data_IF_417871463246
#
_entry.id   IF_417871463246
#
_cell.length_a   1.000
_cell.length_b   1.000
_cell.length_c   1.000
_cell.angle_alpha   90.00
_cell.angle_beta   90.00
_cell.angle_gamma   90.00
#
_symmetry.space_group_name_H-M   'P 1'
#
loop_
_entity.id
_entity.type
_entity.pdbx_description
1 polymer ?
#
# COMPACT_ATOMS: atom_id res chain seq x y z
N UNK A 1 -8.73 30.35 17.33
CA UNK A 1 -8.27 31.66 18.06
C UNK A 1 -9.02 33.15 18.39
N UNK A 2 -10.41 32.93 17.38
CA UNK A 2 -11.03 34.34 17.65
C UNK A 2 -11.69 33.72 18.58
N UNK A 3 -12.07 33.22 19.24
CA UNK A 3 -12.66 32.57 20.92
C UNK A 3 -11.76 32.42 21.70
N UNK A 4 -10.16 33.07 21.55
CA UNK A 4 -9.19 33.18 22.73
C UNK A 4 -8.88 31.59 22.71
N UNK A 5 -9.08 30.20 21.95
CA UNK A 5 -8.80 28.93 22.59
C UNK A 5 -7.10 29.02 21.62
N UNK A 6 -6.30 28.53 22.23
CA UNK A 6 -4.82 28.13 21.56
C UNK A 6 -4.80 27.42 20.78
N UNK A 7 -4.89 27.71 19.66
CA UNK A 7 -4.86 26.85 18.51
C UNK A 7 -3.27 26.46 17.23
N UNK A 8 -2.44 25.43 17.47
CA UNK A 8 -1.65 25.65 16.29
C UNK A 8 -1.83 24.23 15.62
N UNK A 9 -1.15 23.88 14.41
CA UNK A 9 -1.49 23.18 13.13
C UNK A 9 0.09 22.19 13.12
N UNK A 10 -0.35 20.99 13.20
CA UNK A 10 0.66 19.85 12.87
C UNK A 10 0.34 19.47 11.38
N UNK A 11 1.51 19.11 11.10
CA UNK A 11 1.46 18.40 9.63
C UNK A 11 2.12 17.26 9.45
N UNK A 12 1.78 16.19 8.60
CA UNK A 12 2.86 15.45 7.87
C UNK A 12 3.17 15.80 6.56
N UNK A 13 4.87 15.64 6.08
CA UNK A 13 5.26 16.28 5.01
C UNK A 13 4.76 15.36 3.76
N UNK A 14 4.50 13.58 4.16
CA UNK A 14 4.28 12.74 3.44
C UNK A 14 3.57 11.53 4.33
N UNK A 15 2.32 11.00 3.64
CA UNK A 15 1.27 10.29 3.83
C UNK A 15 1.74 8.49 3.47
N UNK A 16 2.42 8.00 4.06
CA UNK A 16 2.54 6.48 3.92
C UNK A 16 1.72 5.83 2.82
N UNK A 17 0.46 6.13 2.44
CA UNK A 17 0.16 5.72 0.99
C UNK A 17 -0.28 6.15 0.29
N UNK A 18 -0.05 7.44 0.15
CA UNK A 18 -0.32 8.21 -1.42
C UNK A 18 -0.66 10.15 -1.28
N UNK A 19 -1.15 10.31 -0.22
CA UNK A 19 -1.18 12.11 0.15
C UNK A 19 0.24 12.34 0.13
N UNK A 20 0.93 13.56 -0.71
CA UNK A 20 1.86 14.25 -0.09
C UNK A 20 2.35 14.75 1.06
N UNK A 21 1.36 15.79 1.22
CA UNK A 21 0.94 16.56 2.64
C UNK A 21 -0.23 16.56 3.26
N UNK A 22 -0.55 16.78 4.62
CA UNK A 22 -1.62 17.00 5.11
C UNK A 22 -1.31 17.91 6.29
N UNK A 23 -2.66 18.77 6.93
CA UNK A 23 -2.42 19.28 8.10
C UNK A 23 -3.92 19.23 9.03
N UNK A 24 -3.39 19.39 10.01
CA UNK A 24 -4.40 19.40 10.69
C UNK A 24 -4.26 20.39 12.02
N UNK A 25 -5.27 20.41 12.80
CA UNK A 25 -5.40 21.46 14.12
C UNK A 25 -5.38 21.14 14.98
N UNK A 26 -4.67 21.20 16.42
CA UNK A 26 -4.43 20.92 17.68
C UNK A 26 -4.54 21.83 18.43
N UNK A 27 -5.38 21.55 19.71
CA UNK A 27 -5.86 22.46 20.53
C UNK A 27 -5.65 22.22 21.82
N UNK A 28 -4.97 22.21 22.78
CA UNK A 28 -5.25 21.58 24.15
C UNK A 28 -6.50 21.50 25.19
N UNK A 29 -6.78 20.23 25.48
CA UNK A 29 -7.78 20.24 26.73
C UNK A 29 -7.06 20.76 27.77
N UNK A 30 -8.48 20.41 28.99
CA UNK A 30 -8.28 20.89 30.42
C UNK A 30 -7.10 20.30 30.93
N UNK A 31 -6.49 19.43 30.28
CA UNK A 31 -4.89 19.04 30.66
C UNK A 31 -4.29 19.70 30.57
N UNK A 32 -4.28 20.26 29.29
CA UNK A 32 -3.22 20.81 28.82
C UNK A 32 -2.69 20.01 27.53
N UNK A 33 -2.74 18.67 27.47
CA UNK A 33 -2.69 18.07 26.04
C UNK A 33 -3.52 18.70 24.96
N UNK A 34 -2.86 18.30 23.84
CA UNK A 34 -3.22 18.95 22.35
C UNK A 34 -3.80 17.85 22.00
N UNK A 35 -4.97 18.31 21.51
CA UNK A 35 -6.03 17.54 20.98
C UNK A 35 -6.00 17.55 19.42
N UNK A 36 -5.80 16.91 18.67
CA UNK A 36 -5.83 16.83 17.21
C UNK A 36 -7.55 17.18 16.67
N UNK A 37 -7.70 17.59 15.24
CA UNK A 37 -9.21 17.98 15.00
C UNK A 37 -9.01 18.82 13.36
N UNK A 38 -9.83 18.37 12.92
CA UNK A 38 -9.79 19.04 11.39
C UNK A 38 -11.16 19.86 11.15
N UNK A 39 -10.49 21.08 11.32
CA UNK A 39 -11.73 21.88 11.12
C UNK A 39 -12.03 22.31 9.38
N UNK A 40 -12.78 22.74 8.65
CA UNK A 40 -14.12 22.34 10.00
C UNK A 40 -15.02 21.13 9.86
N UNK A 41 -14.54 19.97 9.18
CA UNK A 41 -15.45 18.83 8.64
C UNK A 41 -15.79 18.15 9.69
N UNK A 42 -14.46 17.92 11.41
CA UNK A 42 -15.29 17.16 12.03
C UNK A 42 -15.18 17.66 13.15
N UNK A 43 -16.35 17.47 14.51
CA UNK A 43 -16.03 17.45 15.75
C UNK A 43 -14.61 16.75 16.20
N UNK A 44 -14.77 17.27 17.25
CA UNK A 44 -13.21 16.50 17.88
C UNK A 44 -13.27 14.74 18.51
N UNK A 45 -13.55 13.98 17.10
CA UNK A 45 -14.18 12.40 17.75
C UNK A 45 -13.55 11.59 16.38
N UNK A 46 -13.65 10.41 16.85
CA UNK A 46 -13.45 9.25 16.44
C UNK A 46 -12.99 9.29 14.95
N UNK A 47 -12.87 9.80 13.92
CA UNK A 47 -12.81 9.45 12.05
C UNK A 47 -10.97 9.73 12.21
N UNK A 48 -10.77 10.68 12.56
CA UNK A 48 -9.67 11.45 12.59
C UNK A 48 -8.64 10.40 13.06
N UNK A 49 -8.28 9.21 14.00
CA UNK A 49 -7.81 8.95 14.35
C UNK A 49 -7.12 7.93 13.26
N UNK A 50 -8.21 7.19 12.44
CA UNK A 50 -8.45 6.22 11.16
C UNK A 50 -6.91 6.81 10.38
N UNK A 51 -7.19 7.88 10.20
CA UNK A 51 -6.56 8.45 8.73
C UNK A 51 -5.31 8.88 9.45
N UNK A 52 -4.82 9.43 10.73
CA UNK A 52 -3.05 9.65 11.45
C UNK A 52 -2.30 8.57 11.13
N UNK A 53 -3.01 6.94 11.55
CA UNK A 53 -1.92 6.18 11.25
C UNK A 53 -1.14 5.96 10.41
N UNK A 54 -1.62 6.86 9.07
CA UNK A 54 -0.78 6.97 8.04
C UNK A 54 0.53 8.06 7.68
N UNK A 55 0.24 8.93 8.83
CA UNK A 55 1.63 9.97 8.34
C UNK A 55 2.68 9.03 8.87
N UNK A 56 3.47 9.61 7.85
CA UNK A 56 5.05 9.57 7.89
C UNK A 56 5.72 10.05 9.06
N UNK A 57 6.19 11.29 9.25
CA UNK A 57 6.76 12.05 10.34
C UNK A 57 5.62 12.88 10.27
N UNK A 58 5.69 13.42 11.70
CA UNK A 58 4.69 14.83 12.37
C UNK A 58 5.30 16.25 12.81
N UNK A 59 5.16 17.20 11.88
CA UNK A 59 5.65 18.12 12.61
C UNK A 59 4.94 19.62 12.71
N UNK A 60 5.42 19.81 14.69
CA UNK A 60 4.49 21.17 14.71
C UNK A 60 4.86 22.16 14.23
N UNK A 61 4.56 23.55 13.62
CA UNK A 61 5.19 24.62 13.91
C UNK A 61 4.80 25.72 14.88
N UNK A 62 6.04 25.51 15.41
CA UNK A 62 6.23 26.67 17.10
C UNK A 62 5.85 28.12 16.68
N UNK A 63 6.17 28.70 17.94
CA UNK A 63 6.56 30.13 17.91
C UNK A 63 7.87 30.32 18.13
N UNK A 64 8.58 29.41 18.90
CA UNK A 64 10.31 29.59 19.29
C UNK A 64 10.94 28.91 17.95
N UNK A 65 12.42 29.41 17.95
CA UNK A 65 12.90 28.53 17.30
C UNK A 65 13.96 27.37 17.98
N UNK A 66 13.60 26.11 17.27
CA UNK A 66 13.97 24.92 17.53
C UNK A 66 15.51 24.64 17.09
N UNK A 67 16.07 24.64 17.83
CA UNK A 67 17.85 24.48 17.67
C UNK A 67 18.40 23.01 17.25
N UNK A 68 17.94 22.11 17.26
CA UNK A 68 17.54 20.69 16.77
C UNK A 68 16.84 20.72 15.04
N UNK A 69 16.52 21.86 14.81
CA UNK A 69 16.04 21.77 13.27
C UNK A 69 17.39 21.98 12.13
N UNK A 70 17.16 21.14 10.90
CA UNK A 70 18.05 21.25 9.77
C UNK A 70 18.87 23.06 9.61
N UNK A 71 18.24 24.03 9.77
CA UNK A 71 18.01 25.49 9.51
C UNK A 71 19.29 25.89 10.50
N UNK A 72 19.53 25.33 11.74
CA UNK A 72 20.64 24.88 12.51
C UNK A 72 21.61 24.24 12.71
N UNK A 73 21.68 23.52 11.91
CA UNK A 73 22.32 22.10 11.99
C UNK A 73 22.99 22.00 10.98
N UNK A 74 22.83 22.35 9.59
CA UNK A 74 23.30 22.43 8.22
C UNK A 74 24.72 23.19 8.78
N UNK A 75 25.45 22.77 7.51
CA UNK A 75 26.75 23.93 7.30
C UNK A 75 25.87 25.19 6.14
N UNK A 76 27.08 26.10 6.43
CA UNK A 76 26.55 26.94 5.39
C UNK A 76 26.25 26.71 3.81
N UNK A 77 26.92 25.57 3.02
CA UNK A 77 26.28 25.38 1.62
C UNK A 77 26.09 24.28 1.68
N UNK A 78 25.17 23.95 2.43
CA UNK A 78 24.34 22.53 2.94
C UNK A 78 22.87 22.22 2.05
N UNK A 79 22.76 22.24 1.12
CA UNK A 79 21.40 22.05 1.07
C UNK A 79 20.15 21.69 1.90
N UNK A 80 19.16 22.92 2.07
CA UNK A 80 18.03 21.91 3.05
C UNK A 80 17.03 21.97 2.05
N UNK A 81 16.23 20.92 2.17
CA UNK A 81 14.65 20.42 1.72
C UNK A 81 14.18 21.88 1.91
N UNK A 82 13.00 22.42 1.31
CA UNK A 82 12.07 23.36 1.58
C UNK A 82 11.18 22.81 2.50
N UNK A 83 10.91 21.71 2.38
CA UNK A 83 9.59 21.20 3.77
C UNK A 83 10.33 21.43 4.99
N UNK A 84 11.66 21.25 5.55
CA UNK A 84 12.39 21.06 6.72
C UNK A 84 13.26 22.61 6.62
N UNK A 85 12.95 23.32 6.05
CA UNK A 85 14.24 24.48 6.56
C UNK A 85 13.49 25.70 7.02
N UNK A 86 12.23 25.23 7.62
CA UNK A 86 11.66 26.23 9.21
C UNK A 86 12.74 25.96 10.30
N UNK A 87 12.98 27.19 10.66
CA UNK A 87 13.32 26.91 12.55
C UNK A 87 12.47 26.95 13.47
N UNK A 88 11.01 26.58 13.03
CA UNK A 88 9.89 26.62 13.97
C UNK A 88 9.48 25.14 13.94
N UNK A 89 10.23 23.84 13.48
CA UNK A 89 9.57 22.63 13.42
C UNK A 89 9.98 22.08 14.69
N UNK A 90 8.82 21.66 15.48
CA UNK A 90 9.20 20.51 16.11
C UNK A 90 8.15 19.29 16.12
N UNK A 91 9.63 18.19 16.10
CA UNK A 91 9.11 16.84 15.59
C UNK A 91 7.77 16.41 16.44
N UNK A 92 7.02 15.97 16.19
CA UNK A 92 5.60 15.68 17.24
C UNK A 92 5.28 13.97 16.99
N UNK A 93 6.46 13.58 16.39
CA UNK A 93 5.87 11.73 15.58
C UNK A 93 5.76 10.77 16.89
N UNK A 94 6.67 11.31 17.96
CA UNK A 94 5.91 10.30 19.13
C UNK A 94 4.78 10.39 19.72
N UNK A 95 3.95 11.33 19.67
CA UNK A 95 2.34 11.19 19.48
C UNK A 95 1.70 10.95 18.97
N UNK A 96 2.01 10.28 17.36
CA UNK A 96 1.08 9.56 16.85
C UNK A 96 1.72 7.99 16.25
N UNK A 97 2.98 7.82 16.69
CA UNK A 97 3.35 6.82 16.38
C UNK A 97 4.18 5.88 17.88
N UNK A 98 4.35 4.71 17.76
CA UNK A 98 5.88 4.23 18.66
C UNK A 98 7.14 4.60 17.73
N UNK A 99 8.11 5.71 18.39
CA UNK A 99 9.31 6.05 17.79
C UNK A 99 10.63 4.79 18.53
N UNK A 100 11.60 5.28 18.03
CA UNK A 100 12.75 5.04 18.88
C UNK A 100 14.37 6.00 17.77
N UNK A 101 14.89 6.60 18.98
CA UNK A 101 16.40 7.37 18.63
C UNK A 101 17.54 5.89 18.01
N UNK A 102 17.67 6.21 16.27
CA UNK A 102 18.31 5.39 15.92
C UNK A 102 19.50 6.15 15.36
N UNK A 103 20.75 4.85 15.67
CA UNK A 103 22.16 5.23 15.01
C UNK A 103 22.78 4.37 14.07
N UNK A 104 22.94 4.39 13.19
CA UNK A 104 23.17 3.93 11.93
C UNK A 104 25.24 4.36 11.53
N UNK A 105 25.77 3.39 11.21
CA UNK A 105 27.24 3.49 10.84
C UNK A 105 27.49 4.81 9.96
N UNK A 106 28.24 5.29 9.92
CA UNK A 106 28.52 6.49 8.79
C UNK A 106 29.22 5.92 7.43
N UNK A 107 29.10 6.08 6.69
CA UNK A 107 29.83 6.09 5.78
C UNK A 107 30.93 6.99 5.23
N UNK A 108 31.87 6.78 5.27
CA UNK A 108 33.08 7.77 4.38
C UNK A 108 32.72 8.68 3.52
N UNK A 109 31.82 8.45 2.82
CA UNK A 109 31.53 9.24 1.51
C UNK A 109 30.50 10.51 1.84
N UNK A 110 30.19 10.46 3.07
CA UNK A 110 29.22 11.74 3.59
C UNK A 110 30.21 12.29 3.73
N UNK A 111 29.86 14.16 3.84
CA UNK A 111 30.83 14.92 3.99
C UNK A 111 30.04 15.89 4.90
N UNK A 112 28.48 15.81 4.48
CA UNK A 112 27.23 16.69 4.88
C UNK A 112 26.93 16.10 6.64
N UNK A 113 26.91 17.28 7.40
CA UNK A 113 26.25 17.93 8.95
C UNK A 113 24.75 17.15 9.13
N UNK A 114 24.35 17.18 7.57
CA UNK A 114 22.69 15.95 7.82
C UNK A 114 22.95 15.01 6.82
N UNK A 115 22.16 13.77 7.31
CA UNK A 115 21.44 12.72 6.45
C UNK A 115 20.03 12.81 6.19
N UNK A 116 18.58 13.00 5.38
CA UNK A 116 17.54 13.58 5.56
C UNK A 116 17.13 11.54 4.87
N UNK A 117 15.45 11.50 5.68
CA UNK A 117 14.95 10.44 5.47
C UNK A 117 13.96 10.37 4.66
N UNK A 118 14.04 9.87 3.46
CA UNK A 118 12.95 10.34 2.38
C UNK A 118 11.77 9.01 2.38
N UNK A 119 10.82 9.34 2.05
CA UNK A 119 9.61 8.69 1.63
C UNK A 119 9.67 8.63 0.33
N UNK A 120 8.70 7.09 -0.16
CA UNK A 120 8.49 7.32 -1.94
C UNK A 120 7.26 8.08 -1.96
N UNK A 121 7.58 9.35 -2.89
CA UNK A 121 5.61 9.72 -3.13
C UNK A 121 5.50 9.18 -4.46
N UNK A 122 3.90 9.26 -4.88
CA UNK A 122 4.04 8.88 -6.41
C UNK A 122 4.95 8.55 -7.70
N UNK A 123 5.70 9.54 -7.99
CA UNK A 123 6.50 10.03 -8.23
C UNK A 123 7.96 9.91 -8.28
N UNK A 124 8.52 10.33 -6.65
CA UNK A 124 9.99 10.34 -6.33
C UNK A 124 10.15 10.45 -4.79
N UNK A 125 11.45 10.12 -4.46
CA UNK A 125 11.82 10.30 -2.97
C UNK A 125 11.49 11.65 -2.41
N UNK A 126 10.94 11.89 -1.53
CA UNK A 126 10.34 13.37 -0.51
C UNK A 126 10.83 13.30 0.61
N UNK A 127 12.08 14.24 0.86
CA UNK A 127 12.41 14.39 2.43
C UNK A 127 11.40 14.39 3.71
N UNK A 128 11.36 13.89 4.80
CA UNK A 128 10.36 13.74 5.51
C UNK A 128 10.73 14.00 7.05
N UNK A 129 12.21 13.82 7.43
CA UNK A 129 13.29 13.89 8.25
C UNK A 129 14.09 14.18 8.17
N UNK A 130 15.22 14.50 9.10
CA UNK A 130 16.74 14.00 9.13
C UNK A 130 17.22 13.54 10.09
N UNK A 131 19.38 13.23 10.19
CA UNK A 131 19.59 12.59 11.13
C UNK A 131 20.58 13.54 10.99
N UNK A 132 21.26 13.53 12.72
CA UNK A 132 22.60 14.60 12.48
C UNK A 132 23.87 13.45 12.49
N UNK A 133 24.66 14.32 11.28
CA UNK A 133 26.18 13.16 11.38
C UNK A 133 26.89 13.59 12.47
N UNK A 134 27.65 12.34 13.28
CA UNK A 134 28.44 12.47 14.24
C UNK A 134 29.38 11.99 13.82
N UNK A 135 30.72 12.83 13.56
CA UNK A 135 31.86 12.60 12.76
C UNK A 135 32.93 11.83 14.07
N UNK A 136 32.08 12.25 15.28
CA UNK A 136 33.64 11.46 16.30
C UNK A 136 33.48 10.02 16.90
N UNK A 137 31.73 9.93 16.65
CA UNK A 137 31.39 8.68 16.90
C UNK A 137 31.38 7.44 15.41
N UNK A 138 31.09 8.10 14.40
CA UNK A 138 31.20 7.71 13.10
C UNK A 138 30.03 6.96 12.77
N UNK A 139 29.02 7.95 12.97
CA UNK A 139 27.56 7.33 13.16
C UNK A 139 26.74 8.93 12.58
N UNK A 140 25.29 8.22 12.36
CA UNK A 140 24.00 9.17 11.75
C UNK A 140 23.42 8.62 12.45
N UNK A 141 22.58 10.47 13.49
CA UNK A 141 21.25 10.05 14.49
C UNK A 141 20.63 10.94 14.17
N UNK A 142 19.64 9.42 13.84
CA UNK A 142 17.78 9.67 13.61
C UNK A 142 17.01 10.09 14.38
N UNK A 143 16.45 10.91 14.97
CA UNK A 143 15.27 10.64 16.29
C UNK A 143 13.95 10.62 16.07
N UNK A 144 13.73 9.88 16.92
CA UNK A 144 11.96 9.80 16.61
C UNK A 144 11.69 9.13 15.67
N UNK A 145 12.25 7.66 15.06
CA UNK A 145 12.06 7.11 13.96
C UNK A 145 10.71 6.79 13.88
N UNK A 146 9.49 6.45 13.52
CA UNK A 146 8.50 5.91 13.11
C UNK A 146 8.83 4.06 13.08
N UNK A 147 8.06 3.22 13.89
CA UNK A 147 8.29 1.93 13.64
C UNK A 147 7.18 1.28 12.05
N UNK A 148 7.69 0.75 11.48
CA UNK A 148 6.75 0.00 10.28
C UNK A 148 6.62 0.81 9.40
N UNK A 149 7.50 1.83 9.18
CA UNK A 149 7.52 2.74 7.79
C UNK A 149 9.00 2.29 6.48
N UNK A 150 8.98 2.38 5.79
CA UNK A 150 10.28 2.58 5.03
C UNK A 150 10.86 3.79 4.71
N UNK A 151 11.93 4.12 4.67
CA UNK A 151 12.65 5.36 5.06
C UNK A 151 13.55 4.61 3.81
N UNK A 152 14.28 6.05 2.88
CA UNK A 152 15.46 6.22 2.09
C UNK A 152 16.58 7.36 2.67
N UNK A 153 17.15 6.65 3.59
CA UNK A 153 18.19 7.78 4.15
C UNK A 153 19.03 8.33 2.73
N UNK A 154 18.88 9.86 2.28
CA UNK A 154 19.72 10.60 1.56
C UNK A 154 20.68 11.39 2.02
N UNK A 155 21.97 12.04 1.02
CA UNK A 155 22.62 13.22 1.45
C UNK A 155 22.37 13.74 0.23
N UNK A 156 22.57 15.16 0.49
CA UNK A 156 22.65 16.07 -0.84
C UNK A 156 24.35 16.16 -1.18
N UNK A 157 24.58 15.75 -2.40
CA UNK A 157 26.18 16.53 -3.16
C UNK A 157 25.40 17.60 -3.97
N UNK A 158 25.63 19.14 -3.34
CA UNK A 158 25.07 20.01 -4.29
C UNK A 158 23.77 20.27 -3.80
N UNK A 159 22.62 19.56 -5.00
CA UNK A 159 21.49 19.81 -5.30
C UNK A 159 20.92 18.17 -5.43
N UNK A 160 21.78 17.50 -5.17
CA UNK A 160 21.77 15.83 -5.92
C UNK A 160 21.47 15.13 -4.91
N UNK A 161 20.44 14.14 -5.07
CA UNK A 161 20.18 13.26 -4.18
C UNK A 161 20.98 11.98 -4.24
N UNK A 162 21.55 11.97 -2.96
CA UNK A 162 23.00 10.50 -2.89
C UNK A 162 22.51 9.40 -2.02
N UNK A 163 22.75 8.18 -2.71
CA UNK A 163 22.19 7.59 -1.36
C UNK A 163 23.03 7.65 -0.05
N UNK A 164 22.32 7.77 1.31
CA UNK A 164 23.47 7.37 2.20
C UNK A 164 24.01 5.91 3.33
N UNK A 165 22.73 5.49 2.97
CA UNK A 165 22.88 4.14 3.28
C UNK A 165 21.17 3.12 2.30
N UNK A 166 21.47 2.23 2.52
CA UNK A 166 20.43 1.20 2.09
C UNK A 166 19.34 1.32 2.85
N UNK A 167 18.04 1.59 1.87
CA UNK A 167 16.68 1.50 2.56
C UNK A 167 16.42 0.83 3.43
N UNK A 168 15.53 1.36 4.80
CA UNK A 168 15.29 0.28 5.96
C UNK A 168 14.04 0.57 6.27
N UNK A 169 13.66 -0.61 7.01
CA UNK A 169 12.59 -0.25 7.85
C UNK A 169 12.55 -0.93 9.50
N UNK A 170 12.17 -0.72 10.28
CA UNK A 170 12.37 -1.48 11.58
C UNK A 170 10.71 -1.78 11.96
N UNK A 171 10.83 -2.56 12.34
CA UNK A 171 9.44 -3.56 12.39
C UNK A 171 9.47 -3.89 14.08
N UNK A 172 8.01 -3.78 14.50
CA UNK A 172 8.02 -4.71 15.65
C UNK A 172 7.72 -6.23 15.44
N UNK A 173 7.54 -6.97 16.47
CA UNK A 173 6.84 -8.07 16.29
C UNK A 173 5.39 -8.50 17.35
N UNK A 174 4.60 -7.53 16.40
CA UNK A 174 3.31 -7.55 16.63
C UNK A 174 2.59 -6.38 15.56
N UNK A 175 1.88 -6.68 14.58
CA UNK A 175 0.96 -5.99 14.25
C UNK A 175 -0.02 -5.68 15.08
N UNK A 176 0.35 -4.78 15.70
CA UNK A 176 -0.69 -3.88 16.90
C UNK A 176 -0.56 -2.44 15.70
N UNK A 177 -1.70 -2.15 15.15
CA UNK A 177 -1.99 -0.91 14.05
C UNK A 177 -2.68 -0.27 15.55
N UNK A 178 -2.91 -0.37 16.72
CA UNK A 178 -3.41 0.00 17.74
C UNK A 178 -2.88 1.12 17.48
N UNK A 179 -3.32 2.60 18.02
CA UNK A 179 -2.84 3.62 17.74
C UNK A 179 -2.71 4.10 19.01
N UNK A 180 -1.24 4.18 19.65
CA UNK A 180 -0.44 4.72 21.09
C UNK A 180 -1.94 6.33 21.57
N UNK A 181 -2.57 5.63 22.77
CA UNK A 181 -2.89 7.05 22.74
C UNK A 181 -2.09 8.32 23.33
N UNK A 182 -2.51 9.75 22.57
CA UNK A 182 -1.56 10.31 22.67
C UNK A 182 -0.22 10.59 23.89
N UNK A 183 1.21 10.13 23.47
CA UNK A 183 2.01 9.89 24.57
C UNK A 183 2.14 11.22 24.65
N UNK A 184 2.40 11.59 26.23
CA UNK A 184 3.02 12.95 26.71
C UNK A 184 4.31 13.13 26.72
N UNK A 185 4.58 14.84 27.00
CA UNK A 185 6.11 14.81 26.86
C UNK A 185 7.07 13.77 27.78
N UNK A 186 6.07 13.30 28.63
CA UNK A 186 7.05 12.29 29.67
C UNK A 186 7.03 10.86 29.17
N UNK A 187 6.03 10.61 27.60
CA UNK A 187 6.78 8.79 27.35
C UNK A 187 7.62 9.57 26.57
N UNK A 188 8.12 10.59 26.05
CA UNK A 188 9.59 10.54 25.86
C UNK A 188 10.94 10.22 26.23
N UNK A 189 10.73 10.34 27.95
CA UNK A 189 11.74 10.04 28.56
C UNK A 189 12.20 8.16 28.14
N UNK A 190 10.97 7.92 27.61
CA UNK A 190 11.02 6.21 27.80
C UNK A 190 11.43 5.95 26.26
N UNK A 191 11.84 7.02 25.24
CA UNK A 191 12.19 6.55 23.99
C UNK A 191 13.15 5.25 24.35
N UNK A 192 13.40 4.08 23.24
CA UNK A 192 14.30 3.57 22.75
C UNK A 192 15.27 4.34 21.90
N UNK A 193 16.83 4.17 22.90
CA UNK A 193 18.14 4.98 21.87
C UNK A 193 18.99 3.54 21.31
N UNK A 194 18.85 2.91 20.43
CA UNK A 194 19.13 1.96 19.56
C UNK A 194 20.68 1.94 18.41
N UNK A 195 21.20 1.65 18.58
CA UNK A 195 22.28 1.17 17.20
C UNK A 195 22.22 0.00 16.75
N UNK A 196 22.28 0.32 15.32
CA UNK A 196 22.66 -0.84 14.46
C UNK A 196 23.97 -1.18 13.86
N UNK A 197 24.34 -2.27 14.27
CA UNK A 197 25.47 -3.02 14.20
C UNK A 197 25.19 -4.26 13.59
N UNK A 198 26.34 -4.33 12.17
CA UNK A 198 25.98 -6.20 11.43
C UNK A 198 24.53 -6.09 11.16
N UNK A 199 23.19 -5.10 10.81
CA UNK A 199 21.90 -5.60 10.53
C UNK A 199 21.35 -6.05 11.96
N UNK A 200 21.55 -6.04 13.17
CA UNK A 200 21.54 -6.42 14.63
C UNK A 200 20.79 -4.91 15.07
N UNK A 201 19.88 -4.91 15.82
CA UNK A 201 19.51 -3.40 17.09
C UNK A 201 20.00 -3.59 17.89
N UNK A 202 20.96 -2.71 19.05
CA UNK A 202 21.36 -3.23 19.89
C UNK A 202 21.04 -1.73 21.00
N UNK A 203 20.62 -1.81 22.05
CA UNK A 203 19.98 -0.66 23.36
C UNK A 203 21.64 0.00 23.44
N UNK A 204 21.65 1.31 22.88
CA UNK A 204 22.61 2.20 23.03
C UNK A 204 23.85 2.01 24.55
N UNK A 205 22.75 2.21 25.26
CA UNK A 205 23.16 2.22 26.89
C UNK A 205 23.52 1.13 27.79
N UNK A 206 23.89 -0.34 26.45
CA UNK A 206 24.19 -1.68 27.32
C UNK A 206 24.80 -2.38 26.38
N UNK A 207 25.92 -3.15 27.19
CA UNK A 207 27.28 -3.71 26.46
C UNK A 207 26.23 -5.10 25.76
N UNK A 208 26.05 -5.17 24.66
CA UNK A 208 25.79 -6.55 23.70
C UNK A 208 24.47 -6.80 23.75
N UNK A 209 23.33 -6.07 24.70
CA UNK A 209 22.28 -6.63 24.60
C UNK A 209 21.19 -6.12 22.83
N UNK A 210 20.72 -7.38 22.45
CA UNK A 210 20.31 -7.45 21.47
C UNK A 210 18.47 -6.39 21.91
N UNK A 211 17.68 -5.69 21.08
CA UNK A 211 16.56 -5.85 21.42
C UNK A 211 15.65 -6.55 21.02
N UNK A 212 14.96 -6.88 22.80
CA UNK A 212 13.71 -7.33 22.14
C UNK A 212 12.87 -7.06 21.08
N UNK A 213 11.79 -7.96 19.86
CA UNK A 213 10.60 -7.55 19.89
C UNK A 213 11.19 -6.69 18.28
N UNK A 214 12.02 -5.82 18.14
CA UNK A 214 12.81 -5.05 16.89
C UNK A 214 13.36 -5.81 16.05
N UNK A 215 12.77 -5.47 14.31
CA UNK A 215 13.67 -5.94 14.04
C UNK A 215 14.10 -5.27 12.55
N UNK A 216 15.30 -4.77 12.06
CA UNK A 216 15.81 -4.24 11.45
C UNK A 216 15.78 -4.69 10.01
N UNK A 217 15.11 -4.28 8.70
CA UNK A 217 14.91 -4.78 7.31
C UNK A 217 15.97 -3.89 6.84
N UNK A 218 16.81 -4.38 5.98
CA UNK A 218 17.50 -3.63 4.71
C UNK A 218 17.15 -3.91 3.39
N UNK A 219 16.82 -2.93 2.57
CA UNK A 219 16.21 -3.66 1.72
C UNK A 219 17.95 -3.92 0.44
N UNK A 220 18.01 -4.80 0.14
CA UNK A 220 19.07 -5.23 -0.63
C UNK A 220 18.55 -6.00 -1.90
N UNK A 221 19.76 -6.36 -3.02
CA UNK A 221 19.50 -6.31 -4.03
C UNK A 221 20.37 -7.36 -4.54
N UNK A 222 20.04 -8.56 -5.07
CA UNK A 222 21.07 -9.86 -5.42
C UNK A 222 21.06 -9.73 -7.03
N UNK A 223 22.02 -9.13 -7.41
CA UNK A 223 21.46 -9.55 -8.77
C UNK A 223 22.18 -10.33 -9.64
N UNK A 224 23.23 -11.32 -8.88
CA UNK A 224 23.39 -12.64 -9.29
C UNK A 224 22.26 -13.85 -9.27
N UNK A 225 20.80 -13.52 -8.58
CA UNK A 225 19.37 -14.40 -8.69
C UNK A 225 18.94 -13.60 -9.63
N UNK A 226 17.96 -14.54 -10.23
CA UNK A 226 17.10 -13.80 -11.17
C UNK A 226 15.23 -14.29 -10.78
N UNK A 227 14.90 -13.51 -10.96
CA UNK A 227 13.42 -13.73 -10.74
C UNK A 227 12.42 -13.26 -11.83
N UNK A 228 11.39 -14.13 -11.69
CA UNK A 228 10.25 -13.90 -12.88
C UNK A 228 8.69 -13.16 -11.61
N UNK A 229 8.86 -12.44 -12.49
CA UNK A 229 7.19 -11.32 -12.04
C UNK A 229 6.26 -11.12 -12.94
N UNK A 230 4.82 -11.71 -12.32
CA UNK A 230 3.98 -11.25 -13.03
C UNK A 230 3.29 -9.82 -12.51
N UNK A 231 2.77 -9.18 -13.17
CA UNK A 231 2.35 -7.94 -12.33
C UNK A 231 0.93 -7.57 -12.74
N UNK A 232 0.06 -7.25 -12.17
CA UNK A 232 -1.25 -6.78 -12.34
C UNK A 232 -1.60 -5.23 -11.61
N UNK A 233 -0.40 -4.46 -11.26
CA UNK A 233 -0.69 -3.13 -11.23
C UNK A 233 0.47 -2.23 -10.55
N UNK A 234 0.52 -1.10 -10.97
CA UNK A 234 1.48 -0.23 -10.45
C UNK A 234 1.13 0.55 -9.22
N UNK A 235 0.41 0.68 -8.70
CA UNK A 235 0.05 1.23 -7.48
C UNK A 235 -1.53 0.68 -6.80
N UNK A 236 -1.11 0.67 -5.31
CA UNK A 236 -2.14 -0.02 -4.54
C UNK A 236 -4.02 0.33 -4.60
N UNK A 237 -4.55 -0.33 -4.15
CA UNK A 237 -6.03 0.38 -4.19
C UNK A 237 -6.11 1.39 -3.20
N UNK A 238 -7.17 2.33 -3.24
CA UNK A 238 -7.49 3.45 -2.36
C UNK A 238 -8.38 2.83 -1.37
N UNK A 239 -7.49 3.28 0.04
CA UNK A 239 -8.30 3.37 1.45
C UNK A 239 -9.89 3.24 1.05
N UNK A 240 -10.50 4.60 0.45
CA UNK A 240 -12.00 4.55 0.29
C UNK A 240 -12.62 3.32 -0.28
N UNK A 241 -12.09 2.54 -1.00
CA UNK A 241 -12.42 1.16 -1.29
C UNK A 241 -13.19 0.20 -0.22
N UNK A 242 -11.99 -0.02 0.79
CA UNK A 242 -12.26 -0.91 1.51
C UNK A 242 -13.47 -1.33 2.47
N UNK A 243 -14.17 -0.17 2.52
CA UNK A 243 -15.54 -0.17 2.38
C UNK A 243 -16.83 -1.00 2.08
N UNK A 244 -16.63 -0.26 0.59
CA UNK A 244 -17.01 -1.39 -0.67
C UNK A 244 -16.37 -2.82 -0.25
N UNK A 245 -15.52 -2.91 -0.29
CA UNK A 245 -15.15 -4.56 -0.16
C UNK A 245 -15.41 -5.42 1.42
N UNK A 246 -15.60 -4.79 2.34
CA UNK A 246 -16.35 -5.11 3.52
C UNK A 246 -17.87 -5.74 3.13
N UNK A 247 -18.53 -4.92 2.31
CA UNK A 247 -19.91 -4.63 2.14
C UNK A 247 -19.82 -5.83 1.08
N UNK A 248 -18.86 -6.54 0.67
CA UNK A 248 -19.14 -7.79 -0.45
C UNK A 248 -19.47 -8.79 0.12
N UNK A 249 -18.80 -9.20 1.51
CA UNK A 249 -18.90 -10.15 2.42
C UNK A 249 -19.96 -10.78 2.86
N UNK A 250 -20.83 -11.71 2.86
CA UNK A 250 -22.13 -12.17 2.63
C UNK A 250 -22.57 -12.41 1.30
N UNK A 251 -22.69 -11.80 0.37
CA UNK A 251 -22.78 -11.78 -0.79
C UNK A 251 -23.12 -13.59 -1.59
N UNK A 252 -24.09 -13.30 -2.18
CA UNK A 252 -24.28 -14.64 -2.58
C UNK A 252 -24.67 -14.80 -4.14
N UNK A 253 -23.65 -16.07 -4.75
CA UNK A 253 -24.12 -16.46 -6.05
C UNK A 253 -25.15 -17.21 -6.36
N UNK A 254 -26.22 -16.73 -7.00
CA UNK A 254 -27.75 -17.98 -7.48
C UNK A 254 -27.61 -18.50 -8.77
N UNK A 255 -28.17 -19.52 -9.20
CA UNK A 255 -28.19 -19.81 -10.13
C UNK A 255 -30.53 -20.20 -10.34
N UNK A 256 -30.84 -20.31 -11.58
CA UNK A 256 -32.15 -20.23 -11.76
C UNK A 256 -32.46 -20.51 -13.51
N UNK A 257 -34.12 -21.22 -13.52
CA UNK A 257 -34.04 -21.05 -14.82
C UNK A 257 -35.06 -20.11 -15.43
N UNK A 258 -35.47 -19.14 -14.75
CA UNK A 258 -36.46 -18.41 -15.14
C UNK A 258 -35.85 -16.96 -14.40
N UNK A 259 -35.79 -15.74 -15.43
CA UNK A 259 -35.77 -14.49 -14.79
C UNK A 259 -35.58 -14.17 -14.12
N UNK A 260 -37.95 -14.81 -13.41
CA UNK A 260 -38.20 -14.17 -12.45
C UNK A 260 -38.86 -15.39 -11.66
N UNK A 261 -37.84 -16.41 -10.49
CA UNK A 261 -38.44 -16.86 -9.96
C UNK A 261 -37.41 -17.88 -8.81
N UNK A 262 -37.78 -18.86 -8.40
CA UNK A 262 -36.76 -19.52 -7.45
C UNK A 262 -35.27 -19.16 -7.92
N UNK A 263 -34.40 -19.28 -7.35
CA UNK A 263 -32.89 -19.23 -7.17
C UNK A 263 -32.47 -19.91 -6.12
N UNK A 264 -31.35 -21.24 -6.43
CA UNK A 264 -30.80 -22.04 -5.97
C UNK A 264 -29.87 -21.08 -5.47
N UNK A 265 -29.19 -21.25 -4.59
CA UNK A 265 -27.94 -20.52 -3.48
C UNK A 265 -26.77 -21.70 -4.45
N UNK A 266 -25.62 -20.88 -4.69
CA UNK A 266 -24.82 -22.11 -5.46
C UNK A 266 -23.11 -21.57 -4.27
N UNK A 267 -23.01 -20.54 -3.89
CA UNK A 267 -22.43 -19.95 -3.31
C UNK A 267 -22.22 -18.76 -2.39
N UNK A 268 -21.64 -18.57 -1.09
CA UNK A 268 -21.77 -17.63 -0.25
C UNK A 268 -20.71 -16.87 -0.41
N UNK A 269 -19.78 -15.74 -0.33
CA UNK A 269 -18.81 -15.07 -0.37
C UNK A 269 -18.70 -14.73 1.22
N UNK A 270 -17.89 -16.22 2.16
CA UNK A 270 -17.61 -16.08 3.47
C UNK A 270 -16.30 -14.98 3.77
N UNK A 271 -15.43 -14.52 2.98
CA UNK A 271 -14.22 -13.42 3.26
C UNK A 271 -14.67 -11.89 2.50
N UNK A 272 -13.75 -11.08 2.63
CA UNK A 272 -13.69 -9.39 2.50
C UNK A 272 -12.74 -9.79 1.49
N UNK A 273 -13.28 -9.71 -0.14
CA UNK A 273 -12.32 -9.97 -1.38
C UNK A 273 -11.12 -9.02 -1.34
N UNK A 274 -9.85 -9.06 -1.67
CA UNK A 274 -8.94 -8.23 -2.06
C UNK A 274 -9.42 -7.73 -3.53
N UNK A 275 -8.16 -6.67 -3.50
CA UNK A 275 -8.98 -6.23 -4.94
C UNK A 275 -7.51 -6.35 -5.86
N UNK A 276 -8.12 -7.44 -5.65
CA UNK A 276 -7.11 -8.77 -6.77
C UNK A 276 -8.31 -9.38 -7.65
N UNK A 277 -7.67 -10.57 -8.46
CA UNK A 277 -8.44 -11.19 -9.11
C UNK A 277 -8.80 -12.39 -8.32
N UNK A 278 -10.34 -12.69 -8.15
CA UNK A 278 -10.60 -13.77 -7.11
C UNK A 278 -11.25 -14.81 -7.85
N UNK A 279 -11.39 -15.87 -7.56
CA UNK A 279 -11.82 -17.17 -8.12
C UNK A 279 -12.32 -17.94 -7.29
N UNK A 280 -13.74 -17.95 -7.36
CA UNK A 280 -14.71 -18.99 -6.24
C UNK A 280 -15.67 -20.01 -7.27
N UNK A 281 -15.00 -21.37 -6.62
CA UNK A 281 -15.65 -22.63 -6.87
C UNK A 281 -17.35 -22.50 -6.76
N UNK A 282 -18.33 -22.39 -7.50
CA UNK A 282 -19.76 -22.76 -7.57
C UNK A 282 -20.07 -24.14 -7.39
N UNK A 283 -20.71 -24.38 -6.16
CA UNK A 283 -21.16 -25.67 -5.63
C UNK A 283 -22.12 -26.10 -6.21
N UNK A 284 -21.86 -26.27 -7.92
CA UNK A 284 -23.11 -26.58 -8.77
C UNK A 284 -22.98 -27.98 -9.37
N UNK A 285 -23.84 -28.58 -9.39
CA UNK A 285 -24.04 -29.99 -10.83
C UNK A 285 -25.49 -29.97 -11.15
N UNK A 286 -25.44 -28.60 -11.57
CA UNK A 286 -26.60 -28.89 -12.83
C UNK A 286 -26.74 -27.65 -14.02
N UNK A 287 -27.55 -27.72 -14.52
CA UNK A 287 -27.12 -26.58 -15.34
C UNK A 287 -28.45 -25.63 -15.21
N UNK A 288 -28.33 -24.28 -15.44
CA UNK A 288 -29.13 -23.16 -14.87
C UNK A 288 -29.00 -22.19 -16.38
N UNK A 289 -29.71 -21.63 -16.29
CA UNK A 289 -30.09 -20.13 -17.63
C UNK A 289 -29.66 -19.36 -16.79
N UNK A 290 -29.50 -18.77 -15.86
CA UNK A 290 -29.59 -17.50 -15.15
C UNK A 290 -28.55 -17.49 -13.80
N UNK A 291 -27.87 -16.61 -13.99
CA UNK A 291 -26.63 -16.71 -12.75
C UNK A 291 -26.34 -15.50 -12.08
N UNK A 292 -26.96 -15.20 -11.28
CA UNK A 292 -26.60 -13.74 -10.20
C UNK A 292 -25.92 -14.16 -9.56
N UNK A 293 -25.04 -12.10 -9.30
CA UNK A 293 -24.15 -12.67 -7.94
C UNK A 293 -25.61 -11.35 -7.43
N UNK A 294 -25.50 -11.14 -6.18
CA UNK A 294 -26.33 -10.33 -5.28
C UNK A 294 -25.97 -10.05 -3.73
N UNK A 295 -26.91 -9.13 -3.47
CA UNK A 295 -25.98 -8.30 -2.23
C UNK A 295 -27.43 -8.38 -1.75
N UNK A 296 -27.41 -9.92 -0.15
CA UNK A 296 -28.71 -9.74 0.23
C UNK A 296 -29.42 -8.82 0.98
N UNK A 297 -28.31 -8.04 1.66
CA UNK A 297 -28.94 -6.34 2.74
C UNK A 297 -28.96 -5.10 1.43
N UNK A 298 -29.27 -5.41 -0.42
CA UNK A 298 -29.00 -4.65 -0.95
C UNK A 298 -28.12 -3.49 -1.34
N UNK A 299 -26.72 -3.16 -0.79
CA UNK A 299 -26.06 -2.63 -0.36
C UNK A 299 -25.34 -2.42 -2.08
N UNK A 300 -24.91 -1.51 -2.73
CA UNK A 300 -24.25 -1.47 -3.92
C UNK A 300 -22.99 -2.42 -4.00
N UNK A 301 -23.10 -3.00 -4.90
CA UNK A 301 -21.90 -4.47 -5.57
C UNK A 301 -20.61 -3.78 -5.97
N UNK A 302 -19.41 -3.60 -6.01
CA UNK A 302 -18.96 -2.46 -7.18
C UNK A 302 -17.64 -3.95 -7.67
N UNK A 303 -18.13 -3.77 -9.23
CA UNK A 303 -17.22 -4.91 -9.68
C UNK A 303 -16.69 -4.39 -10.79
N UNK A 304 -15.58 -4.56 -11.10
CA UNK A 304 -14.86 -3.70 -12.66
C UNK A 304 -14.73 -5.18 -13.43
N UNK A 305 -14.65 -6.17 -12.97
CA UNK A 305 -14.43 -7.16 -14.23
C UNK A 305 -15.21 -8.66 -13.35
N UNK A 306 -16.02 -9.94 -14.05
CA UNK A 306 -16.36 -10.93 -13.79
C UNK A 306 -16.36 -11.95 -14.97
N UNK A 307 -16.42 -13.32 -14.76
CA UNK A 307 -16.23 -14.20 -15.84
C UNK A 307 -17.25 -15.28 -14.92
N UNK A 308 -17.81 -15.95 -15.65
CA UNK A 308 -18.92 -17.45 -15.80
C UNK A 308 -17.46 -18.57 -16.41
N UNK A 309 -17.38 -19.35 -15.36
CA UNK A 309 -16.28 -20.52 -16.09
C UNK A 309 -17.24 -22.19 -15.61
N UNK A 310 -16.80 -22.82 -16.64
CA UNK A 310 -17.35 -24.32 -16.67
C UNK A 310 -15.94 -25.01 -16.86
N UNK A 311 -16.36 -26.35 -15.94
CA UNK A 311 -15.40 -27.36 -16.57
C UNK A 311 -15.75 -28.36 -17.95
N UNK A 312 -17.13 -28.26 -18.28
CA UNK A 312 -17.74 -29.06 -19.01
C UNK A 312 -17.02 -28.68 -20.19
N UNK A 313 -15.62 -29.83 -20.78
CA UNK A 313 -15.64 -29.73 -22.32
C UNK A 313 -16.21 -29.47 -23.78
N UNK A 314 -17.98 -29.97 -23.63
CA UNK A 314 -18.68 -29.48 -24.83
C UNK A 314 -18.89 -28.40 -24.76
N UNK A 315 -18.49 -27.55 -23.99
CA UNK A 315 -18.84 -25.91 -24.08
C UNK A 315 -17.39 -25.69 -24.84
N UNK A 316 -16.33 -26.16 -24.81
CA UNK A 316 -15.16 -25.55 -25.39
C UNK A 316 -15.05 -24.98 -26.70
N UNK A 317 -15.81 -25.51 -27.60
CA UNK A 317 -16.37 -24.37 -28.81
C UNK A 317 -17.36 -23.27 -28.83
N UNK A 318 -17.38 -23.17 -27.58
CA UNK A 318 -18.25 -21.91 -27.12
C UNK A 318 -18.06 -21.26 -26.54
N UNK A 319 -15.99 -21.10 -26.03
CA UNK A 319 -15.52 -20.66 -25.19
C UNK A 319 -15.26 -19.33 -25.55
N UNK A 320 -14.93 -18.26 -24.73
CA UNK A 320 -14.06 -17.10 -24.76
C UNK A 320 -12.70 -17.11 -24.44
N UNK A 321 -11.93 -16.27 -24.87
CA UNK A 321 -10.15 -16.07 -24.45
C UNK A 321 -10.65 -15.47 -22.54
N UNK A 322 -9.90 -15.87 -21.77
CA UNK A 322 -9.97 -15.45 -20.42
C UNK A 322 -9.49 -13.89 -20.45
N UNK A 323 -9.88 -13.05 -19.66
CA UNK A 323 -9.36 -11.66 -19.94
C UNK A 323 -7.94 -11.16 -18.42
N UNK A 324 -8.21 -12.67 -17.68
CA UNK A 324 -7.94 -12.71 -16.64
C UNK A 324 -6.42 -13.92 -16.38
N UNK A 325 -5.38 -13.34 -15.80
CA UNK A 325 -4.28 -14.38 -15.58
C UNK A 325 -4.70 -15.34 -15.03
N UNK A 326 -4.17 -16.89 -15.42
CA UNK A 326 -3.64 -17.69 -14.36
C UNK A 326 -2.56 -17.35 -13.29
N UNK A 327 -2.60 -17.16 -12.92
CA UNK A 327 -1.54 -17.34 -11.79
C UNK A 327 -0.83 -18.40 -11.68
N UNK A 328 0.83 -18.36 -11.90
CA UNK A 328 1.50 -19.81 -11.43
C UNK A 328 1.46 -20.28 -10.32
N UNK A 329 1.13 -19.74 -9.49
CA UNK A 329 1.12 -19.91 -7.97
C UNK A 329 -0.31 -19.92 -7.22
N UNK A 330 -1.70 -20.33 -7.72
CA UNK A 330 -2.39 -20.96 -6.89
C UNK A 330 -2.35 -22.21 -7.54
N UNK A 331 -1.46 -22.62 -6.50
CA UNK A 331 -1.02 -24.59 -6.17
C UNK A 331 -2.78 -24.62 -5.38
N UNK A 332 -3.70 -25.29 -6.77
CA UNK A 332 -4.76 -25.77 -6.77
C UNK A 332 -4.02 -27.15 -7.37
N UNK A 333 -3.00 -27.54 -5.93
CA UNK A 333 -2.70 -29.08 -6.31
C UNK A 333 -3.65 -30.18 -6.53
N UNK A 334 -3.15 -30.66 -7.57
CA UNK A 334 -3.98 -31.80 -8.57
C UNK A 334 -5.28 -32.03 -9.41
N UNK A 335 -5.56 -30.54 -10.26
CA UNK A 335 -5.89 -30.78 -11.45
C UNK A 335 -6.00 -29.73 -12.22
N UNK A 336 -4.96 -29.50 -13.45
CA UNK A 336 -5.05 -29.13 -14.55
C UNK A 336 -6.38 -29.00 -15.03
N UNK A 337 -7.37 -28.49 -14.02
CA UNK A 337 -9.03 -28.80 -15.02
C UNK A 337 -9.16 -27.64 -15.90
N UNK A 338 -9.15 -27.71 -17.32
CA UNK A 338 -9.20 -27.04 -17.98
C UNK A 338 -10.74 -26.02 -17.95
N UNK A 339 -10.81 -24.47 -18.21
CA UNK A 339 -11.66 -24.08 -17.64
C UNK A 339 -12.24 -23.07 -18.66
N UNK A 340 -13.38 -23.34 -19.45
CA UNK A 340 -13.95 -22.04 -20.44
C UNK A 340 -15.00 -21.49 -19.98
N UNK A 341 -14.62 -19.96 -20.53
CA UNK A 341 -15.46 -18.95 -20.22
C UNK A 341 -16.25 -18.74 -21.06
N UNK A 342 -18.12 -18.91 -20.60
CA UNK A 342 -19.19 -18.90 -21.01
C UNK A 342 -19.20 -17.46 -21.16
N UNK A 343 -20.08 -16.77 -22.38
CA UNK A 343 -20.75 -15.61 -22.58
C UNK A 343 -22.05 -15.70 -22.48
N UNK A 344 -22.82 -14.66 -22.20
CA UNK A 344 -24.30 -14.85 -22.11
C UNK A 344 -24.78 -13.02 -22.64
N UNK A 345 -25.72 -12.41 -21.95
CA UNK A 345 -26.54 -11.33 -22.33
C UNK A 345 -26.08 -10.59 -20.70
N UNK A 346 -25.43 -9.82 -20.10
CA UNK A 346 -25.31 -9.53 -19.09
C UNK A 346 -26.70 -8.95 -18.25
N UNK A 347 -27.21 -9.37 -17.34
CA UNK A 347 -28.67 -8.54 -16.23
C UNK A 347 -28.09 -8.57 -15.20
N UNK A 348 -28.68 -7.10 -14.34
CA UNK A 348 -28.47 -6.60 -13.24
C UNK A 348 -29.75 -5.69 -13.07
N UNK A 349 -30.17 -5.44 -11.57
CA UNK A 349 -30.88 -4.66 -10.87
C UNK A 349 -30.38 -2.88 -11.03
N UNK A 350 -29.46 -2.39 -11.69
CA UNK A 350 -29.01 -1.12 -12.27
C UNK A 350 -28.82 -0.89 -13.49
N UNK A 351 -28.05 0.27 -13.85
CA UNK A 351 -27.25 0.97 -15.25
C UNK A 351 -26.20 0.16 -15.39
N UNK A 352 -26.46 -0.02 -17.18
CA UNK A 352 -24.95 -0.72 -17.36
C UNK A 352 -24.42 -1.73 -17.11
N UNK A 353 -25.17 -2.78 -16.95
CA UNK A 353 -24.59 -4.03 -16.46
C UNK A 353 -23.21 -4.88 -17.25
N UNK A 354 -23.22 -4.34 -18.27
CA UNK A 354 -21.96 -4.65 -19.80
C UNK A 354 -20.23 -4.22 -19.22
N UNK A 355 -20.55 -2.78 -18.54
CA UNK A 355 -18.93 -2.50 -17.84
C UNK A 355 -18.53 -3.72 -16.86
N UNK A 356 -19.16 -4.52 -16.43
CA UNK A 356 -18.66 -5.98 -15.55
C UNK A 356 -18.06 -6.83 -16.47
N UNK A 357 -18.61 -6.81 -17.86
CA UNK A 357 -17.78 -7.89 -18.86
C UNK A 357 -17.13 -7.31 -19.86
N UNK A 358 -16.83 -6.60 -20.03
CA UNK A 358 -16.34 -5.32 -21.17
C UNK A 358 -14.65 -5.93 -21.50
N UNK A 359 -14.20 -5.88 -20.09
CA UNK A 359 -12.60 -6.51 -20.27
C UNK A 359 -11.72 -5.25 -19.68
N UNK A 360 -12.48 -4.17 -19.70
CA UNK A 360 -11.77 -2.57 -19.35
C UNK A 360 -12.05 -2.79 -17.30
N UNK A 361 -11.02 -3.18 -16.77
CA UNK A 361 -10.72 -3.06 -15.16
C UNK A 361 -10.85 -1.40 -14.85
N UNK A 362 -10.76 -0.69 -15.50
CA UNK A 362 -10.83 0.99 -14.82
C UNK A 362 -12.68 1.15 -14.58
N UNK A 363 -13.67 0.37 -15.86
CA UNK A 363 -14.69 0.56 -15.40
C UNK A 363 -15.72 -0.44 -14.67
N UNK A 364 -16.35 0.07 -13.89
CA UNK A 364 -17.37 -0.45 -13.13
C UNK A 364 -18.67 -0.89 -12.96
N UNK A 365 -19.20 -1.79 -12.13
CA UNK A 365 -21.03 -1.87 -12.24
C UNK A 365 -21.20 -1.33 -10.94
N UNK A 366 -21.94 -0.56 -10.25
CA UNK A 366 -22.70 -0.43 -8.67
C UNK A 366 -23.62 -0.71 -8.58
N UNK A 367 -24.12 -2.06 -8.52
CA UNK A 367 -25.19 -2.26 -8.64
C UNK A 367 -25.79 -3.41 -7.04
N UNK A 368 -26.66 -3.73 -6.86
CA UNK A 368 -27.08 -4.41 -5.73
C UNK A 368 -27.15 -5.98 -6.03
N UNK A 369 -26.99 -6.28 -7.42
CA UNK A 369 -27.27 -7.62 -8.06
C UNK A 369 -26.72 -7.40 -9.61
N UNK A 370 -25.65 -8.01 -10.13
CA UNK A 370 -25.30 -8.65 -11.30
C UNK A 370 -25.49 -10.15 -11.64
N UNK A 371 -25.59 -10.47 -13.13
CA UNK A 371 -25.59 -11.68 -13.68
C UNK A 371 -25.39 -11.84 -15.05
N UNK A 372 -26.20 -12.97 -15.35
CA UNK A 372 -25.65 -13.17 -16.60
C UNK A 372 -26.63 -14.50 -17.07
N UNK A 373 -27.71 -13.76 -17.80
CA UNK A 373 -28.64 -15.07 -19.22
C UNK A 373 -28.00 -15.73 -20.35
N UNK A 374 -27.78 -16.78 -19.73
CA UNK A 374 -27.01 -17.70 -21.09
C UNK A 374 -27.90 -17.96 -22.15
N UNK A 375 -28.98 -17.70 -22.25
CA UNK A 375 -30.00 -18.04 -23.15
C UNK A 375 -30.70 -19.28 -23.43
N UNK A 376 -29.89 -20.43 -23.04
CA UNK A 376 -30.03 -21.68 -22.52
C UNK A 376 -29.33 -22.10 -20.87
N UNK A 377 -29.75 -23.47 -20.59
CA UNK A 377 -29.14 -24.09 -19.69
C UNK A 377 -27.84 -24.08 -19.59
N UNK A 378 -26.48 -24.00 -18.66
CA UNK A 378 -25.25 -24.21 -19.16
C UNK A 378 -24.75 -24.63 -17.51
N UNK A 379 -23.87 -25.45 -17.43
CA UNK A 379 -23.34 -25.62 -16.04
C UNK A 379 -22.18 -25.04 -15.65
N UNK A 380 -22.38 -23.77 -14.95
CA UNK A 380 -21.34 -23.22 -14.86
C UNK A 380 -20.59 -23.43 -13.39
N UNK A 381 -19.11 -23.49 -13.20
CA UNK A 381 -18.70 -24.52 -11.82
C UNK A 381 -17.81 -23.23 -11.37
N UNK A 382 -17.15 -22.23 -11.65
CA UNK A 382 -16.46 -21.32 -11.20
C UNK A 382 -16.61 -20.09 -11.45
N UNK A 383 -16.47 -19.02 -11.12
CA UNK A 383 -16.42 -17.45 -11.46
C UNK A 383 -15.42 -16.78 -11.05
N UNK A 384 -14.59 -15.90 -11.74
CA UNK A 384 -13.61 -15.15 -11.96
C UNK A 384 -14.08 -13.67 -11.37
N UNK A 385 -13.60 -13.06 -10.58
CA UNK A 385 -14.47 -11.29 -10.62
C UNK A 385 -13.10 -10.55 -9.48
N UNK A 386 -13.29 -9.56 -10.23
CA UNK A 386 -12.36 -8.08 -9.35
C UNK A 386 -12.85 -6.92 -8.66
N UNK A 387 -12.92 -6.71 -7.79
CA UNK A 387 -13.85 -5.68 -6.87
C UNK A 387 -13.19 -4.51 -8.12
N UNK A 388 -14.29 -3.16 -7.69
CA UNK A 388 -13.92 -1.96 -8.33
C UNK A 388 -12.34 -1.55 -7.72
N UNK A 389 -11.72 -1.11 -8.83
CA UNK A 389 -10.36 -0.67 -8.52
C UNK A 389 -10.06 0.85 -9.06
N UNK A 390 -9.26 1.43 -8.34
CA UNK A 390 -9.20 2.93 -8.67
C UNK A 390 -8.07 2.96 -9.41
N UNK A 391 -7.79 2.73 -11.14
CA UNK A 391 -7.30 2.43 -12.37
C UNK A 391 -5.56 2.59 -11.97
N UNK A 392 -5.89 1.79 -11.32
CA UNK A 392 -4.32 1.42 -10.72
C UNK A 392 -3.80 -0.26 -11.47
N UNK A 393 -4.31 -0.93 -12.39
CA UNK A 393 -4.59 -2.14 -13.12
C UNK A 393 -3.62 -1.86 -14.30
N UNK A 394 -2.86 -2.98 -15.04
CA UNK A 394 -2.63 -2.87 -16.01
C UNK A 394 -3.47 -2.89 -17.42
N UNK A 395 -2.85 -1.57 -17.87
CA UNK A 395 -3.64 -0.87 -19.09
C UNK A 395 -3.30 -1.67 -20.57
N UNK A 396 -4.04 -2.02 -21.48
CA UNK A 396 -3.65 -2.60 -22.83
C UNK A 396 -2.94 -1.06 -23.75
N UNK A 397 -1.99 -1.56 -24.60
CA UNK A 397 -1.38 -0.48 -25.38
C UNK A 397 -0.42 0.45 -24.42
N UNK A 398 -0.66 0.63 -22.93
CA UNK A 398 0.23 1.47 -22.55
C UNK A 398 1.70 1.09 -22.48
N UNK A 399 3.19 1.59 -22.33
CA UNK A 399 4.27 1.32 -21.99
C UNK A 399 4.88 1.06 -20.69
N UNK A 400 5.02 0.26 -20.05
CA UNK A 400 5.78 0.30 -18.52
C UNK A 400 6.96 -0.45 -18.52
N UNK A 401 8.02 0.49 -17.71
CA UNK A 401 9.06 0.27 -17.61
C UNK A 401 9.28 -0.44 -16.33
N UNK A 402 10.05 -1.50 -15.96
CA UNK A 402 10.18 -2.26 -14.47
C UNK A 402 11.47 -2.01 -13.90
N UNK A 403 11.29 -1.28 -12.61
CA UNK A 403 12.16 -0.85 -12.36
C UNK A 403 12.49 -1.21 -10.77
N UNK A 404 14.17 -1.38 -10.03
CA UNK A 404 14.57 -2.40 -9.25
C UNK A 404 15.35 -1.35 -8.44
N UNK A 405 15.20 -1.29 -6.74
CA UNK A 405 16.22 -0.93 -6.12
C UNK A 405 17.40 -1.66 -5.95
N UNK A 406 18.66 -0.84 -6.22
CA UNK A 406 20.09 -1.18 -5.96
C UNK A 406 21.10 0.39 -5.80
N UNK A 407 21.41 0.67 -4.72
CA UNK A 407 21.56 1.94 -4.55
C UNK A 407 21.64 2.96 -5.52
N UNK A 408 20.13 3.21 -5.22
CA UNK A 408 19.41 4.00 -6.14
C UNK A 408 18.28 2.69 -7.37
N UNK A 409 17.16 4.00 -7.99
CA UNK A 409 16.59 3.03 -9.10
C UNK A 409 17.32 2.85 -9.91
N UNK A 410 17.13 1.38 -10.49
CA UNK A 410 17.67 0.84 -11.79
C UNK A 410 16.64 0.49 -12.44
N UNK A 411 16.73 0.72 -13.58
CA UNK A 411 15.48 -0.17 -15.12
C UNK A 411 16.16 -1.16 -15.52
N UNK A 412 15.23 -1.95 -15.20
CA UNK A 412 14.90 -3.59 -15.54
C UNK A 412 14.81 -3.61 -17.32
N UNK A 413 13.89 -3.89 -17.38
CA UNK A 413 12.83 -3.65 -18.79
C UNK A 413 11.99 -2.70 -18.83
N UNK A 414 11.78 -2.78 -20.10
CA UNK A 414 10.63 -2.03 -21.11
C UNK A 414 9.60 -3.19 -21.56
N UNK A 415 8.36 -3.03 -21.38
CA UNK A 415 7.20 -3.63 -22.26
C UNK A 415 6.27 -2.88 -22.34
N UNK A 416 5.51 -3.00 -23.57
CA UNK A 416 3.87 -2.44 -23.80
C UNK A 416 3.46 -3.77 -23.37
N UNK A 417 2.13 -3.64 -22.73
CA UNK A 417 0.78 -4.50 -22.49
C UNK A 417 0.49 -4.65 -23.57
N UNK A 418 0.13 -6.03 -23.88
CA UNK A 418 -0.80 -6.72 -24.86
C UNK A 418 -1.85 -7.35 -24.12
N UNK A 419 -1.67 -7.70 -22.37
CA UNK A 419 -3.07 -8.14 -21.56
C UNK A 419 -2.66 -7.14 -20.44
N UNK A 420 -3.48 -7.59 -19.01
CA UNK A 420 -4.50 -6.76 -18.22
C UNK A 420 -3.21 -7.06 -17.20
N UNK A 421 -1.50 -8.33 -17.62
CA UNK A 421 -0.94 -7.89 -17.31
C UNK A 421 0.71 -7.68 -17.50
N UNK A 422 1.52 -7.98 -17.02
CA UNK A 422 2.73 -7.83 -17.20
C UNK A 422 3.90 -9.15 -16.68
N UNK A 423 4.60 -9.56 -17.99
CA UNK A 423 5.15 -10.84 -17.28
C UNK A 423 6.52 -10.38 -17.60
N UNK A 424 7.64 -10.38 -16.65
CA UNK A 424 9.18 -10.05 -16.53
C UNK A 424 9.89 -11.01 -16.01
N UNK A 425 10.36 -11.40 -17.05
CA UNK A 425 11.68 -12.91 -16.48
C UNK A 425 12.85 -12.34 -17.17
N UNK A 426 14.01 -12.95 -15.85
CA UNK A 426 15.67 -12.82 -15.64
C UNK A 426 15.64 -11.29 -15.21
N UNK A 427 15.08 -10.97 -13.93
CA UNK A 427 15.03 -9.60 -13.64
C UNK A 427 15.67 -10.18 -12.29
N UNK A 428 16.72 -8.94 -12.07
CA UNK A 428 17.32 -9.47 -10.55
C UNK A 428 16.84 -9.42 -9.72
N UNK A 429 17.03 -10.46 -8.95
CA UNK A 429 16.09 -10.74 -7.04
C UNK A 429 16.12 -9.41 -6.48
N UNK A 430 15.59 -8.16 -6.44
CA UNK A 430 15.40 -7.61 -5.21
C UNK A 430 14.46 -7.39 -4.18
N UNK A 431 14.34 -6.70 -3.60
CA UNK A 431 13.44 -6.57 -2.15
C UNK A 431 12.93 -5.96 -2.92
N UNK A 432 13.01 -5.02 -3.16
CA UNK A 432 12.11 -3.75 -3.75
C UNK A 432 11.99 -3.48 -5.40
N UNK A 433 10.64 -3.40 -5.55
CA UNK A 433 10.76 -3.00 -7.13
C UNK A 433 9.44 -1.47 -7.55
N UNK A 434 9.25 -1.21 -8.30
CA UNK A 434 8.59 -0.06 -8.99
C UNK A 434 8.56 -0.10 -10.50
N UNK A 435 6.85 -0.20 -10.53
CA UNK A 435 6.49 -0.15 -11.96
C UNK A 435 5.78 0.84 -12.25
N UNK A 436 6.57 1.59 -13.14
CA UNK A 436 6.02 3.15 -14.04
C UNK A 436 5.63 2.75 -15.35
N UNK A 437 4.49 3.39 -15.35
CA UNK A 437 3.61 3.65 -16.40
C UNK A 437 4.49 4.72 -17.36
N UNK A 438 4.86 4.53 -18.36
CA UNK A 438 5.65 5.90 -19.78
C UNK A 438 4.73 6.58 -20.12
N UNK A 439 3.00 5.81 -20.26
CA UNK A 439 2.41 6.33 -21.05
C UNK A 439 1.70 7.10 -20.34
N UNK A 440 0.94 6.81 -19.54
CA UNK A 440 -0.08 7.49 -18.47
C UNK A 440 0.80 7.70 -16.88
N UNK A 441 1.76 7.94 -16.89
CA UNK A 441 2.77 7.75 -15.43
C UNK A 441 2.21 8.81 -14.18
N UNK A 442 1.39 8.70 -13.86
CA UNK A 442 0.90 8.82 -11.86
C UNK A 442 0.89 7.98 -11.35
N UNK A 443 1.04 7.93 -9.88
CA UNK A 443 0.60 7.16 -9.11
C UNK A 443 0.95 5.71 -8.73
N UNK A 444 2.66 5.87 -9.08
CA UNK A 444 3.13 4.68 -8.87
C UNK A 444 3.60 4.37 -7.39
N UNK A 445 3.14 3.39 -6.85
CA UNK A 445 4.29 3.44 -5.48
C UNK A 445 5.37 1.80 -5.44
N UNK A 446 6.56 1.53 -4.90
CA UNK A 446 7.02 0.64 -4.35
C UNK A 446 6.50 -0.93 -3.98
N UNK A 447 6.85 -1.71 -4.43
CA UNK A 447 6.36 -3.21 -3.78
C UNK A 447 7.15 -4.32 -3.40
N UNK A 448 6.83 -5.14 -2.52
CA UNK A 448 7.74 -6.61 -2.55
C UNK A 448 7.15 -7.47 -3.36
N UNK A 449 7.85 -8.73 -4.04
CA UNK A 449 7.34 -9.46 -4.81
C UNK A 449 7.76 -10.94 -4.04
N UNK A 450 6.87 -11.51 -3.40
CA UNK A 450 7.23 -12.34 -2.67
C UNK A 450 6.22 -13.34 -3.00
N UNK A 451 6.68 -14.84 -3.23
CA UNK A 451 5.46 -16.07 -3.32
C UNK A 451 4.82 -15.62 -4.66
N UNK A 452 5.48 -14.93 -5.60
CA UNK A 452 4.57 -14.43 -6.62
C UNK A 452 3.31 -13.84 -6.80
N UNK A 453 3.14 -12.61 -5.18
CA UNK A 453 2.60 -11.74 -5.49
C UNK A 453 3.31 -10.29 -5.11
N UNK A 454 2.34 -9.62 -5.26
CA UNK A 454 2.75 -8.03 -5.28
C UNK A 454 1.93 -7.53 -3.91
N UNK A 455 3.08 -6.68 -3.05
CA UNK A 455 2.82 -6.32 -1.93
C UNK A 455 3.20 -5.01 -1.76
N UNK A 456 2.15 -3.44 -1.99
CA UNK A 456 2.58 -2.42 -1.92
C UNK A 456 3.07 -1.86 -0.89
N UNK A 457 4.14 -1.19 -0.67
CA UNK A 457 4.77 -0.47 0.88
C UNK A 457 3.55 0.09 1.39
N UNK A 458 3.37 -0.22 2.93
CA UNK A 458 2.25 0.42 3.69
C UNK A 458 0.86 0.30 3.84
N UNK A 459 0.58 -0.01 2.43
CA UNK A 459 -0.94 -0.77 1.99
C UNK A 459 -1.37 -2.03 2.71
N UNK A 460 -0.45 -2.97 1.93
CA UNK A 460 -0.72 -4.03 1.96
C UNK A 460 -0.16 -4.43 3.06
N UNK A 461 -1.27 -5.42 4.16
CA UNK A 461 -0.42 -5.99 5.30
C UNK A 461 0.23 -7.31 4.91
N UNK A 462 1.62 -6.78 4.95
CA UNK A 462 2.89 -7.90 5.09
C UNK A 462 3.12 -8.93 6.07
N UNK A 463 3.51 -9.75 6.44
CA UNK A 463 4.17 -10.68 7.24
C UNK A 463 5.57 -10.47 6.81
N UNK A 464 6.58 -9.08 8.15
CA UNK A 464 8.21 -9.04 7.70
C UNK A 464 8.68 -10.25 8.16
N UNK A 465 8.67 -11.10 8.79
CA UNK A 465 8.93 -12.16 8.40
C UNK A 465 9.50 -13.21 7.01
N UNK A 466 8.92 -13.13 6.29
CA UNK A 466 8.65 -13.75 5.35
C UNK A 466 9.35 -12.91 3.73
N UNK A 467 9.91 -11.76 4.70
CA UNK A 467 10.92 -10.92 3.91
C UNK A 467 12.42 -11.47 4.45
#
# INVERSE_FOLDING_TARGET
RACGVATVYEYTPQWTDRDRKHFWCVSPDSTGIFQPYTAPDNNIREDWESDIKYAGKVYRKTFEAQRNTPYFLAGEDEYIPESLRSPLLSDQTFRYHQTITLRIPLSPKIRTHLVYLCMFTREKLNPVGWGKVDTNNGEIIFNQIPLNILFFPIYFDEEEMKPAAQPFMICSNGIHHEIPQPLTINDMKHEMDVTLRNNSLYISNSINKKTSGLKYISIDCDTTKKNELVLLRKYPEKRKLKASYNRMKGNIWLAGNRERGQYDTLHTLDYVPSPYIQEVSLNNNKEYRYYRYVSPNKFPIDISHMEFLSTDSKLESHSLPTALPIFPNQKNENSQEKKYRISGKPIHTGKKPELAFDGNFETYVGSSGIGMDFGKPVKITHVRFVPRNANNMIVIGDCYALMYYNNGWKRSKVQKADKNYLKFNNVPKATLYLLKNLTNGTEELPFFYIKGKQYFLHVDTLDYNSL
#
